data_IF_879810166553
#
_entry.id   IF_879810166553
#
_cell.length_a   1.000
_cell.length_b   1.000
_cell.length_c   1.000
_cell.angle_alpha   90.00
_cell.angle_beta   90.00
_cell.angle_gamma   90.00
#
_symmetry.space_group_name_H-M   'P 1'
#
loop_
_entity.id
_entity.type
_entity.pdbx_description
1 polymer ?
#
# COMPACT_ATOMS: atom_id res chain seq x y z
N UNK A 1 -3.43 32.49 20.45
CA UNK A 1 -3.92 30.86 19.46
C UNK A 1 -3.29 30.13 20.91
N UNK A 2 -4.96 29.08 20.68
CA UNK A 2 -4.24 28.16 21.68
C UNK A 2 -3.37 26.97 21.08
N UNK A 3 -3.42 26.18 21.88
CA UNK A 3 -1.79 25.15 21.56
C UNK A 3 -3.06 24.11 21.01
N UNK A 4 -2.49 23.42 19.41
CA UNK A 4 -3.23 22.64 19.22
C UNK A 4 -3.30 21.53 19.99
N UNK A 5 -4.66 20.58 20.23
CA UNK A 5 -4.88 19.20 20.58
C UNK A 5 -4.27 18.53 20.18
N UNK A 6 -3.39 17.53 20.87
CA UNK A 6 -2.86 16.21 20.60
C UNK A 6 -3.39 15.58 19.35
N UNK A 7 -2.97 15.16 18.38
CA UNK A 7 -3.97 13.83 17.90
C UNK A 7 -4.03 12.49 18.26
N UNK A 8 -5.05 12.00 17.87
CA UNK A 8 -5.30 10.73 18.49
C UNK A 8 -4.40 9.42 17.85
N UNK A 9 -4.11 9.74 16.58
CA UNK A 9 -3.28 9.38 15.83
C UNK A 9 -2.58 9.57 14.75
N UNK A 10 -1.50 9.13 13.80
CA UNK A 10 -0.68 9.48 13.24
C UNK A 10 -1.21 8.89 11.52
N UNK A 11 -0.96 9.54 10.24
CA UNK A 11 -0.55 8.39 9.10
C UNK A 11 0.08 9.29 8.72
N UNK A 12 0.98 8.63 7.95
CA UNK A 12 2.76 8.83 8.00
C UNK A 12 2.93 8.24 6.62
N UNK A 13 2.98 9.68 5.46
CA UNK A 13 3.76 9.16 4.25
C UNK A 13 4.72 8.56 3.67
N UNK A 14 4.89 7.84 3.35
CA UNK A 14 6.69 7.06 2.26
C UNK A 14 7.97 7.95 2.44
N UNK A 15 7.71 8.09 1.05
CA UNK A 15 8.63 8.74 -0.04
C UNK A 15 8.64 10.30 0.50
N UNK A 16 9.95 10.43 0.69
CA UNK A 16 10.30 11.69 1.41
C UNK A 16 9.82 12.41 2.39
N UNK A 17 9.04 11.22 3.04
CA UNK A 17 8.34 11.52 4.51
C UNK A 17 9.42 10.75 5.84
N UNK A 18 9.43 9.28 5.42
CA UNK A 18 10.33 8.40 6.22
C UNK A 18 11.39 8.31 6.16
N UNK A 19 11.33 8.09 3.90
CA UNK A 19 12.86 8.19 3.70
C UNK A 19 12.98 8.65 2.13
N UNK A 20 14.35 9.04 1.64
CA UNK A 20 14.49 9.32 0.39
C UNK A 20 15.26 8.37 -0.28
N UNK A 21 15.02 7.78 -1.73
CA UNK A 21 15.95 7.07 -2.47
C UNK A 21 16.03 5.21 -1.48
N UNK A 22 17.12 5.17 -1.13
CA UNK A 22 17.55 4.03 -0.58
C UNK A 22 17.93 4.14 1.06
N UNK A 23 17.68 5.17 1.14
CA UNK A 23 17.60 5.80 3.25
C UNK A 23 16.53 6.55 3.84
N UNK A 24 16.33 5.80 5.12
CA UNK A 24 15.96 6.37 5.99
C UNK A 24 16.21 7.87 6.20
N UNK A 25 15.05 8.85 6.05
CA UNK A 25 15.48 10.41 6.90
C UNK A 25 16.15 9.80 8.51
N UNK A 26 16.78 10.61 9.18
CA UNK A 26 17.73 10.50 9.75
C UNK A 26 16.27 11.12 11.10
N UNK A 27 16.24 9.95 12.25
CA UNK A 27 15.22 10.50 12.99
C UNK A 27 13.69 9.80 12.76
N UNK A 28 13.65 9.15 11.73
CA UNK A 28 12.59 8.34 11.31
C UNK A 28 11.74 7.27 11.75
N UNK A 29 12.74 6.15 12.03
CA UNK A 29 12.47 4.49 12.37
C UNK A 29 12.83 5.16 13.93
N UNK A 30 13.33 5.86 14.90
CA UNK A 30 13.37 6.48 16.17
C UNK A 30 11.98 7.19 16.26
N UNK A 31 11.34 7.83 15.18
CA UNK A 31 10.22 8.35 15.25
C UNK A 31 8.78 7.38 15.93
N UNK A 32 8.81 6.34 14.89
CA UNK A 32 8.33 5.17 14.52
C UNK A 32 7.98 4.38 16.08
N UNK A 33 9.05 4.13 16.85
CA UNK A 33 9.34 3.52 18.01
C UNK A 33 9.04 4.37 18.82
N UNK A 34 8.95 5.19 19.34
CA UNK A 34 8.91 6.57 20.03
C UNK A 34 7.13 6.41 19.73
N UNK A 35 6.23 6.55 18.70
CA UNK A 35 4.74 6.41 19.08
C UNK A 35 4.75 4.93 19.59
N UNK A 36 5.27 3.71 18.76
CA UNK A 36 4.89 3.00 19.40
C UNK A 36 4.96 2.04 20.92
N UNK A 37 6.14 2.58 21.36
CA UNK A 37 5.91 2.90 22.76
C UNK A 37 5.03 3.85 24.10
N UNK A 38 5.15 4.73 23.10
CA UNK A 38 4.24 5.58 23.84
C UNK A 38 2.58 4.94 23.39
N UNK A 39 2.26 3.94 23.06
CA UNK A 39 0.84 3.10 22.01
C UNK A 39 -0.02 4.44 21.65
N UNK A 40 0.46 5.57 20.93
CA UNK A 40 -0.07 6.49 20.11
C UNK A 40 -0.25 5.60 18.71
N UNK A 41 -1.62 5.82 18.39
CA UNK A 41 -1.89 4.69 16.83
C UNK A 41 -0.82 5.42 15.72
N UNK A 42 -0.62 4.54 14.95
CA UNK A 42 -0.66 5.39 13.29
C UNK A 42 -0.32 4.21 12.18
N UNK A 43 -0.65 4.33 11.37
CA UNK A 43 -0.42 3.78 10.15
C UNK A 43 0.54 4.57 9.00
N UNK A 44 1.50 3.89 8.39
CA UNK A 44 2.28 4.04 6.65
C UNK A 44 1.14 4.08 5.52
N UNK A 45 0.78 5.13 5.08
CA UNK A 45 0.33 5.15 4.52
C UNK A 45 1.27 5.59 2.76
N UNK A 46 0.99 4.70 1.71
CA UNK A 46 1.72 5.33 0.36
C UNK A 46 0.46 5.17 -0.97
N UNK A 47 0.44 5.76 -1.69
CA UNK A 47 0.16 5.88 -3.04
C UNK A 47 0.42 4.70 -3.90
N UNK A 48 1.49 3.65 -3.58
CA UNK A 48 2.04 3.31 -4.40
C UNK A 48 1.08 1.64 -4.72
N UNK A 49 0.80 1.43 -6.30
CA UNK A 49 0.34 0.37 -6.52
C UNK A 49 1.12 -0.24 -7.31
N UNK A 50 2.31 -0.90 -7.19
CA UNK A 50 3.81 -1.55 -7.63
C UNK A 50 4.24 -2.48 -6.93
N UNK A 51 3.71 -2.07 -5.71
CA UNK A 51 4.80 -3.58 -4.57
C UNK A 51 3.21 -3.72 -3.72
N UNK A 52 3.61 -5.17 -3.24
CA UNK A 52 2.70 -5.33 -2.06
C UNK A 52 3.41 -4.96 -0.66
N UNK A 53 2.67 -4.97 -0.14
CA UNK A 53 2.64 -4.19 1.70
C UNK A 53 3.94 -5.39 2.15
N UNK A 54 4.00 -6.80 1.86
CA UNK A 54 4.93 -7.45 2.09
C UNK A 54 6.44 -6.69 1.94
N UNK A 55 6.27 -6.81 0.09
CA UNK A 55 7.86 -6.54 -0.09
C UNK A 55 7.88 -4.90 0.68
N UNK A 56 7.43 -3.92 0.84
CA UNK A 56 6.98 -2.41 1.07
C UNK A 56 7.96 -2.55 2.77
N UNK A 57 7.12 -3.66 3.67
CA UNK A 57 7.92 -3.94 5.08
C UNK A 57 9.49 -4.33 4.79
N UNK A 58 9.33 -5.58 3.76
CA UNK A 58 11.12 -6.02 3.29
C UNK A 58 12.08 -4.49 3.68
N UNK A 59 11.62 -3.82 2.50
CA UNK A 59 12.59 -2.68 2.25
C UNK A 59 12.49 -1.36 3.38
N UNK A 60 11.34 -1.36 4.01
CA UNK A 60 11.77 -0.22 5.17
C UNK A 60 12.51 -1.29 6.28
N UNK A 61 12.20 -2.39 6.68
CA UNK A 61 12.92 -3.17 7.66
C UNK A 61 14.36 -3.01 7.12
N UNK A 62 14.81 -3.15 5.72
CA UNK A 62 16.30 -2.68 5.19
C UNK A 62 16.83 -1.08 5.47
N UNK A 63 15.79 -0.56 5.52
CA UNK A 63 16.29 0.91 5.97
C UNK A 63 16.15 1.54 7.88
N UNK A 64 16.14 0.54 8.85
CA UNK A 64 15.95 0.16 10.41
C UNK A 64 14.48 0.29 10.44
N UNK A 65 13.45 0.42 9.97
CA UNK A 65 12.36 0.53 10.62
C UNK A 65 11.79 -0.90 11.13
N UNK A 66 11.30 -0.53 12.46
CA UNK A 66 10.45 -1.70 12.49
C UNK A 66 8.80 -2.12 12.38
N UNK A 67 8.28 -2.53 11.29
CA UNK A 67 7.31 -2.70 10.81
C UNK A 67 6.72 -3.68 10.21
N UNK A 68 5.59 -3.71 10.23
CA UNK A 68 4.40 -4.63 9.84
C UNK A 68 3.54 -5.09 8.71
N UNK A 69 2.94 -6.04 7.72
CA UNK A 69 2.38 -5.41 6.47
C UNK A 69 0.69 -4.52 7.26
N UNK A 70 0.21 -4.69 8.36
CA UNK A 70 -0.70 -4.10 9.10
C UNK A 70 -0.47 -2.90 9.36
N UNK A 71 0.85 -2.52 9.46
CA UNK A 71 1.25 -1.23 9.35
C UNK A 71 0.81 -0.30 8.48
N UNK A 72 0.87 -0.87 7.64
CA UNK A 72 0.96 -0.33 6.22
C UNK A 72 -0.26 -0.34 4.97
N UNK A 73 -1.08 0.47 4.92
CA UNK A 73 -2.12 0.79 3.83
C UNK A 73 -1.25 1.44 2.13
N UNK A 74 -1.84 0.62 1.15
CA UNK A 74 -1.09 1.03 0.00
C UNK A 74 -2.81 1.81 -0.93
N UNK A 75 -2.45 2.30 -1.71
CA UNK A 75 -3.58 2.14 -2.47
C UNK A 75 -4.45 1.33 -3.42
N UNK A 76 -3.73 -0.17 -3.43
CA UNK A 76 -3.99 -1.27 -3.87
C UNK A 76 -4.99 -1.45 -3.16
N UNK A 77 -4.22 -1.66 -1.69
CA UNK A 77 -5.19 -2.32 -1.03
C UNK A 77 -6.37 -1.46 -0.29
N UNK A 78 -6.37 0.10 -0.25
CA UNK A 78 -7.52 0.37 -0.30
C UNK A 78 -8.62 0.79 -1.39
N UNK A 79 -8.33 0.60 -2.82
CA UNK A 79 -9.21 -0.02 -3.56
C UNK A 79 -9.77 -1.51 -3.48
N UNK A 80 -9.14 -2.26 -2.80
CA UNK A 80 -9.84 -3.41 -3.11
C UNK A 80 -10.95 -3.23 -1.90
N UNK A 81 -10.38 -2.47 -0.61
CA UNK A 81 -11.31 -1.83 0.65
C UNK A 81 -12.59 -1.85 0.39
N UNK A 82 -12.65 -0.39 -1.00
CA UNK A 82 -13.45 0.04 -1.54
C UNK A 82 -14.33 -1.07 -2.39
N UNK A 83 -14.02 -1.78 -2.92
CA UNK A 83 -14.47 -2.61 -3.92
C UNK A 83 -15.11 -3.87 -2.87
N UNK A 84 -14.90 -4.14 -2.11
CA UNK A 84 -15.55 -4.60 -1.07
C UNK A 84 -16.67 -4.45 -0.29
N UNK A 85 -16.37 -2.96 0.09
CA UNK A 85 -17.96 -1.97 0.71
C UNK A 85 -19.01 -1.73 -0.07
N UNK A 86 -18.17 -1.77 -1.63
CA UNK A 86 -19.48 -1.76 -2.12
C UNK A 86 -20.29 -3.14 -2.61
N UNK A 87 -19.80 -4.34 -1.99
CA UNK A 87 -20.43 -5.58 -2.61
C UNK A 87 -19.73 -6.30 -3.74
N UNK A 88 -18.67 -5.52 -3.86
CA UNK A 88 -18.31 -5.98 -5.99
C UNK A 88 -17.03 -6.93 -5.26
N UNK A 89 -16.97 -8.02 -6.24
CA UNK A 89 -15.77 -9.11 -5.49
C UNK A 89 -15.36 -9.73 -7.05
N UNK A 90 -15.90 -9.67 -7.81
CA UNK A 90 -14.94 -9.97 -9.43
C UNK A 90 -14.07 -8.50 -9.73
N UNK A 91 -12.54 -8.91 -9.62
CA UNK A 91 -11.80 -7.65 -10.24
C UNK A 91 -11.11 -8.23 -11.59
N UNK A 92 -10.59 -7.24 -12.38
CA UNK A 92 -9.80 -7.34 -13.53
C UNK A 92 -8.64 -6.21 -13.17
N UNK A 93 -8.05 -6.58 -12.54
CA UNK A 93 -6.13 -5.84 -12.18
C UNK A 93 -5.22 -5.69 -13.51
N UNK A 94 -5.14 -4.36 -13.29
CA UNK A 94 -3.49 -3.82 -14.39
C UNK A 94 -2.90 -3.29 -13.28
N UNK A 95 -2.02 -4.17 -12.79
CA UNK A 95 -1.12 -3.98 -11.35
C UNK A 95 0.03 -4.98 -11.61
N UNK A 96 1.08 -3.92 -11.53
CA UNK A 96 2.47 -5.40 -11.13
C UNK A 96 2.13 -6.73 -10.20
N UNK A 97 2.59 -7.90 -10.52
CA UNK A 97 2.06 -8.99 -10.34
C UNK A 97 2.69 -8.96 -8.87
N UNK A 98 4.07 -8.38 -7.83
CA UNK A 98 3.22 -8.23 -6.94
C UNK A 98 2.44 -7.75 -5.90
N UNK A 99 1.73 -6.29 -6.28
CA UNK A 99 1.16 -5.72 -6.00
C UNK A 99 -0.48 -6.52 -5.80
N UNK A 100 -0.84 -7.56 -6.74
CA UNK A 100 -2.13 -8.37 -6.54
C UNK A 100 -2.07 -8.98 -5.34
N UNK A 101 -1.14 -9.36 -4.47
CA UNK A 101 -1.00 -9.63 -3.19
C UNK A 101 -1.70 -8.84 -2.02
N UNK A 102 -1.98 -7.85 -2.28
CA UNK A 102 -3.35 -6.71 -1.89
C UNK A 102 -4.50 -7.46 -2.63
N UNK A 103 -4.53 -7.91 -3.44
CA UNK A 103 -6.25 -8.16 -3.64
C UNK A 103 -6.69 -9.16 -3.17
N UNK A 104 -5.57 -10.30 -2.29
CA UNK A 104 -6.05 -11.18 -1.51
C UNK A 104 -8.20 -11.46 -0.93
N UNK A 105 -8.48 -12.47 -1.38
CA UNK A 105 -10.21 -12.31 -1.08
C UNK A 105 -11.03 -11.81 -2.14
N UNK A 106 -10.48 -11.20 -3.16
CA UNK A 106 -11.35 -11.21 -4.50
C UNK A 106 -11.12 -12.10 -5.62
N UNK A 107 -12.15 -12.44 -6.53
CA UNK A 107 -12.12 -13.09 -7.53
C UNK A 107 -11.27 -12.18 -8.37
N UNK A 108 -10.27 -13.19 -9.06
CA UNK A 108 -9.60 -11.93 -10.29
C UNK A 108 -10.02 -12.87 -11.30
N UNK A 109 -10.24 -11.71 -12.47
CA UNK A 109 -10.31 -12.30 -13.94
C UNK A 109 -9.35 -11.58 -15.05
N UNK A 110 -9.20 -11.90 -16.07
CA UNK A 110 -8.28 -11.15 -16.98
C UNK A 110 -7.06 -10.28 -16.17
N UNK A 111 -6.92 -9.47 -17.09
CA UNK A 111 -6.07 -8.24 -16.58
C UNK A 111 -4.79 -9.05 -16.56
N UNK A 112 -3.59 -8.86 -16.05
CA UNK A 112 -2.71 -8.67 -15.35
C UNK A 112 -2.43 -9.77 -14.31
N UNK A 113 -3.25 -10.46 -14.03
CA UNK A 113 -3.54 -11.55 -12.73
C UNK A 113 -3.15 -13.01 -13.62
N UNK A 114 -3.00 -12.83 -14.56
CA UNK A 114 -3.09 -14.48 -15.22
C UNK A 114 -3.94 -15.40 -15.38
N UNK A 115 -4.92 -14.80 -14.77
CA UNK A 115 -6.66 -15.73 -14.75
C UNK A 115 -7.19 -15.84 -16.02
N UNK A 116 -8.34 -16.61 -15.73
CA UNK A 116 -8.98 -16.72 -17.32
C UNK A 116 -9.85 -15.38 -17.44
N UNK A 117 -10.03 -15.13 -19.12
CA UNK A 117 -11.02 -14.18 -18.86
C UNK A 117 -12.41 -13.81 -18.41
N UNK A 118 -13.21 -12.64 -17.83
CA UNK A 118 -14.62 -12.97 -17.79
C UNK A 118 -14.71 -11.71 -17.50
N UNK A 119 -16.25 -11.17 -17.07
CA UNK A 119 -16.68 -10.02 -17.00
C UNK A 119 -16.05 -9.21 -15.63
N UNK A 120 -15.16 -8.05 -15.30
CA UNK A 120 -15.44 -7.41 -13.88
C UNK A 120 -16.20 -7.01 -13.87
N UNK A 121 -16.79 -7.00 -12.82
CA UNK A 121 -17.22 -5.92 -11.94
C UNK A 121 -16.76 -4.66 -11.33
N UNK A 122 -15.80 -4.71 -11.54
CA UNK A 122 -14.69 -3.81 -11.33
C UNK A 122 -13.09 -3.92 -12.15
N UNK A 123 -12.36 -2.80 -12.59
CA UNK A 123 -11.25 -2.74 -13.67
C UNK A 123 -10.41 -1.68 -12.19
N UNK A 124 -9.40 -2.58 -11.61
CA UNK A 124 -8.30 -1.70 -11.15
C UNK A 124 -7.09 -1.24 -11.37
N UNK A 125 -6.88 -0.10 -12.08
CA UNK A 125 -5.55 0.21 -12.82
C UNK A 125 -4.70 0.86 -11.86
N UNK A 126 -3.64 0.42 -12.38
CA UNK A 126 -2.14 1.00 -11.27
C UNK A 126 -1.08 1.50 -12.13
N UNK A 127 0.25 1.49 -11.46
CA UNK A 127 1.46 1.86 -12.28
C UNK A 127 1.88 0.42 -12.67
N UNK A 128 2.20 -0.22 -14.40
CA UNK A 128 2.58 -0.91 -14.96
C UNK A 128 3.72 -0.83 -15.55
N UNK A 129 4.21 0.70 -15.49
CA UNK A 129 5.51 1.02 -16.08
C UNK A 129 5.30 0.77 -17.24
N UNK A 130 6.54 -0.05 -18.32
CA UNK A 130 6.56 -0.50 -19.36
C UNK A 130 5.40 -1.48 -19.94
N UNK A 131 4.65 -2.13 -18.64
CA UNK A 131 3.57 -3.18 -18.78
C UNK A 131 2.70 -2.25 -19.88
N UNK A 132 2.36 -0.82 -19.70
CA UNK A 132 1.45 0.13 -20.63
C UNK A 132 1.96 -0.04 -21.73
N UNK A 133 1.53 -1.18 -22.71
CA UNK A 133 1.94 -1.16 -23.91
C UNK A 133 0.62 -1.59 -25.24
N UNK A 134 0.46 -1.08 -26.51
CA UNK A 134 -0.42 -1.68 -27.54
C UNK A 134 -0.12 -2.62 -28.23
N UNK A 135 1.21 -3.14 -28.06
CA UNK A 135 1.41 -4.72 -28.33
C UNK A 135 0.83 -5.88 -27.81
N UNK A 136 0.17 -6.67 -28.42
CA UNK A 136 -0.52 -7.62 -27.99
C UNK A 136 0.18 -8.86 -27.57
#
# INVERSE_FOLDING_TARGET
MPEPTPPVAYLLDLDGTLYTGEAAIPGAPETLEHLRRRGIPFRLVTNTTSRSRAMLVERLRGYGFAVEPEDIVTATLAGAALARKAGLRVVAPFLPAPALEDLSGLELVGGTSGARRGTPEVVMLGDLAEGWSYQA
#
